data_IF_364273115211
#
_entry.id   IF_364273115211
#
_cell.length_a   1.000
_cell.length_b   1.000
_cell.length_c   1.000
_cell.angle_alpha   90.00
_cell.angle_beta   90.00
_cell.angle_gamma   90.00
#
_symmetry.space_group_name_H-M   'P 1'
#
loop_
_entity.id
_entity.type
_entity.pdbx_description
1 polymer ?
#
# COMPACT_ATOMS: atom_id res chain seq x y z
N UNK A 1 -2.71 -2.08 -2.13
CA UNK A 1 -3.72 -0.61 -2.26
C UNK A 1 -4.87 -0.99 -1.37
N UNK A 2 -5.02 -1.63 -0.31
CA UNK A 2 -6.12 -1.72 0.56
C UNK A 2 -5.34 -1.59 1.62
N UNK A 3 -4.01 -1.71 2.11
CA UNK A 3 -3.51 -1.01 2.70
C UNK A 3 -3.26 0.11 2.83
N UNK A 4 -3.22 0.68 1.95
CA UNK A 4 -2.72 2.11 1.96
C UNK A 4 -4.03 2.89 2.03
N UNK A 5 -5.31 2.82 1.20
CA UNK A 5 -6.66 3.18 1.89
C UNK A 5 -6.97 3.01 3.26
N UNK A 6 -6.84 1.98 3.92
CA UNK A 6 -7.16 1.39 5.49
C UNK A 6 -6.01 2.61 6.02
N UNK A 7 -4.52 2.67 5.67
CA UNK A 7 -3.71 3.72 6.28
C UNK A 7 -3.88 4.99 6.47
N UNK A 8 -4.48 5.25 4.98
CA UNK A 8 -4.66 6.81 5.03
C UNK A 8 -5.84 7.40 5.98
N UNK A 9 -6.87 6.13 5.84
CA UNK A 9 -8.36 6.67 6.59
C UNK A 9 -8.04 6.80 7.55
N UNK A 10 -7.10 5.62 8.47
CA UNK A 10 -6.45 6.06 9.75
C UNK A 10 -6.06 7.31 10.60
N UNK A 11 -5.33 8.09 9.46
CA UNK A 11 -4.86 9.13 9.98
C UNK A 11 -5.64 10.19 9.22
N UNK A 12 -7.14 10.29 8.73
CA UNK A 12 -7.89 11.31 8.35
C UNK A 12 -7.60 11.78 7.66
N UNK A 13 -7.11 11.33 6.00
CA UNK A 13 -6.80 11.83 5.27
C UNK A 13 -8.10 10.98 3.97
N UNK A 14 -8.50 11.39 3.37
CA UNK A 14 -9.01 11.35 2.10
C UNK A 14 -8.30 10.47 1.17
N UNK A 15 -8.75 9.41 0.70
CA UNK A 15 -8.40 9.07 -1.08
C UNK A 15 -9.20 8.74 -1.73
N UNK A 16 -9.19 9.15 -2.73
CA UNK A 16 -9.49 9.29 -4.41
C UNK A 16 -8.69 8.58 -5.09
N UNK A 17 -9.61 7.81 -6.33
CA UNK A 17 -8.82 6.69 -7.20
C UNK A 17 -7.78 7.43 -7.71
N UNK A 18 -8.03 8.85 -8.27
CA UNK A 18 -7.08 9.24 -8.69
C UNK A 18 -5.45 9.28 -7.97
N UNK A 19 -5.65 8.97 -6.80
CA UNK A 19 -4.31 8.80 -5.69
C UNK A 19 -3.80 7.43 -5.87
N UNK A 20 -4.69 6.58 -5.85
CA UNK A 20 -4.06 4.91 -6.57
C UNK A 20 -3.85 5.01 -7.85
N UNK A 21 -4.36 5.65 -8.63
CA UNK A 21 -3.75 5.82 -10.01
C UNK A 21 -2.43 6.72 -9.90
N UNK A 22 -2.07 7.65 -9.00
CA UNK A 22 -0.86 7.99 -9.37
C UNK A 22 -0.04 7.07 -8.51
N UNK A 23 -0.18 7.01 -7.18
CA UNK A 23 0.88 6.04 -6.26
C UNK A 23 1.22 4.87 -6.96
N UNK A 24 0.40 3.91 -7.62
CA UNK A 24 0.92 2.80 -8.68
C UNK A 24 1.00 3.10 -9.89
N UNK A 25 1.07 4.01 -10.20
CA UNK A 25 1.14 4.55 -12.13
C UNK A 25 0.38 3.32 -12.72
N UNK A 26 -0.82 3.21 -12.47
CA UNK A 26 -1.87 2.24 -12.73
C UNK A 26 -2.92 3.17 -14.06
N UNK A 27 -3.39 2.57 -15.57
CA UNK A 27 -3.82 3.52 -16.06
C UNK A 27 -5.43 3.56 -15.16
N UNK A 28 -6.49 4.38 -15.56
CA UNK A 28 -7.62 4.37 -15.14
C UNK A 28 -8.40 3.68 -14.56
N UNK A 29 -8.93 2.21 -15.97
CA UNK A 29 -9.85 1.77 -16.53
C UNK A 29 -9.38 0.68 -15.39
N UNK A 30 -7.77 0.45 -15.36
CA UNK A 30 -7.13 -0.56 -14.44
C UNK A 30 -7.41 -0.88 -12.52
N UNK A 31 -7.70 0.50 -12.17
CA UNK A 31 -7.97 1.13 -11.30
C UNK A 31 -9.37 1.00 -11.33
N UNK A 32 -9.85 1.40 -12.07
CA UNK A 32 -11.25 1.49 -12.03
C UNK A 32 -12.22 -0.16 -11.26
N UNK A 33 -11.55 -0.86 -12.65
CA UNK A 33 -12.00 -2.32 -12.49
C UNK A 33 -11.16 -3.23 -11.00
N UNK A 34 -9.93 -2.72 -10.40
CA UNK A 34 -9.46 -3.25 -9.29
C UNK A 34 -10.24 -2.48 -7.88
N UNK A 35 -11.00 -1.29 -8.18
CA UNK A 35 -11.65 -0.79 -7.02
C UNK A 35 -13.11 -1.27 -6.89
N UNK A 36 -13.96 -1.68 -7.94
CA UNK A 36 -15.10 -2.33 -8.27
C UNK A 36 -14.92 -3.64 -7.79
N UNK A 37 -14.25 -4.73 -7.80
CA UNK A 37 -13.48 -6.01 -7.33
C UNK A 37 -13.51 -5.72 -5.82
N UNK A 38 -13.09 -4.92 -5.24
CA UNK A 38 -12.68 -4.59 -3.69
C UNK A 38 -14.28 -3.96 -2.95
N UNK A 39 -15.33 -3.30 -3.85
CA UNK A 39 -16.18 -2.78 -3.53
C UNK A 39 -17.30 -4.08 -3.80
N UNK A 40 -17.05 -4.83 -4.69
CA UNK A 40 -18.37 -6.41 -4.95
C UNK A 40 -17.75 -6.81 -3.54
N UNK A 41 -16.37 -7.18 -3.00
CA UNK A 41 -15.83 -8.03 -1.84
C UNK A 41 -16.77 -7.49 -1.02
N UNK A 42 -16.75 -7.05 -0.96
CA UNK A 42 -17.02 -5.85 0.71
C UNK A 42 -16.37 -4.92 1.21
N UNK A 43 -14.76 -5.11 0.95
CA UNK A 43 -13.64 -4.39 1.37
C UNK A 43 -13.58 -2.76 1.49
N UNK A 44 -14.30 -2.42 0.46
CA UNK A 44 -14.08 -0.78 0.43
C UNK A 44 -15.73 -0.44 -0.18
N UNK A 45 -15.88 1.04 0.49
CA UNK A 45 -17.05 1.69 -0.44
C UNK A 45 -16.67 2.84 -0.84
N UNK A 46 -17.04 3.43 -2.13
CA UNK A 46 -17.24 4.69 -2.62
C UNK A 46 -17.65 5.18 -3.01
N UNK A 47 -17.64 6.79 -2.49
CA UNK A 47 -18.29 7.53 -1.77
C UNK A 47 -18.54 8.61 -2.66
N UNK A 48 -19.51 9.21 -2.98
CA UNK A 48 -19.53 10.26 -4.34
C UNK A 48 -19.36 11.39 -3.41
N UNK A 49 -18.32 12.75 -3.84
CA UNK A 49 -18.04 13.99 -3.07
C UNK A 49 -18.95 14.94 -3.40
N UNK A 50 -20.00 15.79 -2.80
CA UNK A 50 -20.67 16.41 -2.95
C UNK A 50 -20.48 17.28 -3.85
N UNK A 51 -19.25 18.06 -4.14
CA UNK A 51 -18.73 19.05 -4.87
C UNK A 51 -18.45 18.66 -5.99
N UNK A 52 -17.73 17.37 -6.32
CA UNK A 52 -17.38 16.90 -7.70
C UNK A 52 -18.13 15.53 -7.57
N UNK A 53 -19.17 15.05 -8.65
CA UNK A 53 -19.66 13.54 -8.78
C UNK A 53 -17.99 12.64 -9.64
N UNK A 54 -17.22 13.33 -10.07
CA UNK A 54 -16.30 12.73 -10.40
C UNK A 54 -15.27 12.06 -9.61
N UNK A 55 -15.10 12.49 -8.51
CA UNK A 55 -14.33 11.97 -7.46
C UNK A 55 -15.28 11.19 -6.47
N UNK A 56 -14.64 9.79 -6.17
CA UNK A 56 -14.74 8.72 -5.61
C UNK A 56 -14.09 9.14 -4.61
N UNK A 57 -14.89 9.37 -3.36
CA UNK A 57 -13.49 8.85 -2.35
C UNK A 57 -13.83 7.74 -1.94
N UNK A 58 -12.85 7.11 -1.45
CA UNK A 58 -12.51 5.50 -0.87
C UNK A 58 -12.45 5.14 0.90
N UNK A 59 -13.16 4.37 1.30
CA UNK A 59 -13.48 4.29 2.40
C UNK A 59 -12.86 2.46 2.58
N UNK A 60 -12.23 2.12 3.51
CA UNK A 60 -12.32 0.84 3.94
C UNK A 60 -13.42 0.61 5.01
N UNK A 61 -14.10 -0.75 4.56
CA UNK A 61 -15.23 -0.76 5.54
C UNK A 61 -14.52 -1.78 6.56
N UNK A 62 -15.36 -2.31 7.14
CA UNK A 62 -14.65 -3.00 9.23
C UNK A 62 -14.92 -4.09 8.25
N UNK A 63 -14.51 -5.11 7.11
CA UNK A 63 -14.30 -5.81 7.03
C UNK A 63 -13.20 -5.67 5.83
N UNK A 64 -13.21 -4.73 5.13
CA UNK A 64 -11.65 -4.31 4.67
C UNK A 64 -10.60 -4.17 6.00
N UNK A 65 -10.96 -3.38 6.80
CA UNK A 65 -10.12 -3.46 7.74
C UNK A 65 -9.60 -4.63 8.58
N UNK A 66 -10.42 -5.30 8.90
CA UNK A 66 -10.05 -6.79 9.25
C UNK A 66 -9.60 -7.34 8.31
N UNK A 67 -9.30 -7.55 7.48
CA UNK A 67 -8.55 -8.45 6.43
C UNK A 67 -7.41 -7.98 6.34
N UNK A 68 -7.50 -6.10 6.34
CA UNK A 68 -5.58 -5.43 6.06
C UNK A 68 -5.00 -6.12 7.39
N UNK A 69 -5.60 -6.28 8.95
CA UNK A 69 -5.03 -6.56 10.14
C UNK A 69 -4.88 -7.54 10.11
N UNK A 70 -5.41 -9.01 9.72
CA UNK A 70 -4.90 -10.50 9.42
C UNK A 70 -3.60 -9.98 8.27
N UNK A 71 -3.92 -9.67 7.28
CA UNK A 71 -2.69 -9.67 6.81
C UNK A 71 -1.23 -9.27 7.20
N UNK A 72 -1.57 -8.13 7.78
CA UNK A 72 -0.69 -7.40 8.36
C UNK A 72 0.20 -8.38 9.63
N UNK A 73 -0.40 -9.17 10.47
CA UNK A 73 -0.30 -9.93 11.58
C UNK A 73 0.47 -11.14 10.75
N UNK A 74 -0.26 -11.39 9.88
CA UNK A 74 0.39 -12.90 9.05
C UNK A 74 2.11 -12.37 8.45
N UNK A 75 1.96 -11.19 8.16
CA UNK A 75 3.24 -11.12 7.66
C UNK A 75 4.47 -10.39 8.37
N UNK A 76 3.78 -10.11 9.70
CA UNK A 76 4.66 -9.43 11.38
C UNK A 76 5.08 -10.84 11.58
N UNK A 77 4.27 -11.93 11.48
CA UNK A 77 4.51 -13.52 12.57
C UNK A 77 5.93 -14.09 11.14
N UNK A 78 5.61 -14.23 9.55
CA UNK A 78 6.51 -14.26 8.74
C UNK A 78 8.00 -13.88 9.25
N UNK A 79 7.84 -12.34 9.43
CA UNK A 79 8.85 -11.87 9.73
C UNK A 79 10.06 -12.50 10.50
N UNK A 80 8.70 -12.39 11.70
CA UNK A 80 9.36 -12.94 12.97
C UNK A 80 10.29 -14.57 12.96
N UNK A 81 9.44 -15.00 12.09
CA UNK A 81 9.86 -16.65 11.86
C UNK A 81 11.30 -16.69 10.93
N UNK A 82 11.25 -15.71 9.89
CA UNK A 82 12.70 -15.34 9.33
C UNK A 82 13.59 -15.22 10.07
N UNK A 83 13.27 -14.35 11.24
CA UNK A 83 14.87 -13.69 11.86
C UNK A 83 15.33 -14.48 13.52
N UNK A 84 14.11 -15.73 13.48
CA UNK A 84 14.49 -16.60 14.84
C UNK A 84 15.92 -17.16 14.59
N UNK A 85 16.23 -16.88 15.85
CA UNK A 85 17.86 -17.55 16.36
C UNK A 85 18.96 -16.82 15.89
N UNK A 86 18.43 -15.01 14.75
CA UNK A 86 19.27 -14.03 14.74
C UNK A 86 19.17 -13.06 15.52
N UNK A 87 20.58 -12.84 16.24
CA UNK A 87 20.98 -11.84 17.00
C UNK A 87 20.27 -10.08 16.46
N UNK A 88 19.53 -9.65 17.37
CA UNK A 88 19.02 -8.44 17.01
C UNK A 88 19.42 -7.08 16.28
N UNK A 89 20.87 -7.21 16.97
CA UNK A 89 21.59 -6.43 16.18
C UNK A 89 22.15 -7.01 14.68
N UNK A 90 22.52 -7.91 14.81
CA UNK A 90 23.04 -8.42 13.29
C UNK A 90 21.82 -8.14 12.48
N UNK A 91 20.74 -8.58 13.08
CA UNK A 91 19.56 -8.24 11.82
C UNK A 91 19.63 -6.86 11.57
N UNK A 92 19.37 -5.81 12.45
CA UNK A 92 19.81 -4.75 12.46
C UNK A 92 20.58 -3.76 11.39
N UNK A 93 21.58 -4.13 11.26
CA UNK A 93 23.31 -3.75 10.60
C UNK A 93 22.49 -4.90 9.32
N UNK A 94 22.07 -5.98 8.91
CA UNK A 94 21.53 -6.64 7.95
C UNK A 94 20.40 -5.61 6.76
N UNK A 95 19.80 -5.21 7.68
CA UNK A 95 18.66 -4.38 7.47
C UNK A 95 19.17 -3.04 6.82
N UNK A 96 20.09 -2.48 7.02
CA UNK A 96 21.13 -1.18 7.18
C UNK A 96 21.78 -1.28 5.56
N UNK A 97 22.37 -2.47 5.26
CA UNK A 97 23.07 -3.05 4.16
C UNK A 97 22.22 -2.82 2.87
N UNK A 98 21.22 -3.37 3.79
CA UNK A 98 20.48 -3.84 2.55
C UNK A 98 19.65 -2.40 1.58
N UNK A 99 18.73 -2.00 2.94
CA UNK A 99 18.45 -0.46 2.97
C UNK A 99 19.27 0.47 1.43
N UNK A 100 20.73 0.62 1.65
CA UNK A 100 21.91 0.99 1.25
C UNK A 100 22.07 0.29 0.07
N UNK A 101 22.24 -0.85 -0.02
CA UNK A 101 21.67 -1.59 -1.11
C UNK A 101 21.06 -1.52 -2.15
N UNK A 102 19.72 -0.99 -2.16
CA UNK A 102 18.51 -0.82 -2.66
C UNK A 102 18.79 0.63 -2.84
N UNK A 103 18.94 1.80 -2.01
CA UNK A 103 18.79 3.00 -2.41
C UNK A 103 20.18 3.29 -3.57
N UNK A 104 21.40 2.49 -3.53
CA UNK A 104 22.24 2.74 -4.74
C UNK A 104 21.58 2.10 -6.14
N UNK A 105 21.05 0.94 -5.78
CA UNK A 105 20.43 0.52 -7.00
C UNK A 105 19.19 1.31 -7.34
N UNK A 106 18.71 1.91 -7.07
CA UNK A 106 17.44 3.10 -7.36
C UNK A 106 18.55 4.12 -8.12
N UNK A 107 19.68 4.65 -7.29
CA UNK A 107 20.02 6.02 -8.00
C UNK A 107 20.99 5.17 -9.55
N UNK A 108 21.12 4.11 -9.67
CA UNK A 108 21.72 3.61 -10.75
C UNK A 108 20.93 3.68 -11.83
N UNK A 109 19.39 3.19 -11.76
CA UNK A 109 18.45 3.07 -12.56
C UNK A 109 18.34 4.48 -13.34
N UNK A 110 17.50 5.52 -12.48
CA UNK A 110 17.61 6.28 -12.29
C UNK A 110 18.89 7.56 -13.29
N UNK A 111 19.83 6.93 -13.24
CA UNK A 111 21.15 7.50 -13.92
C UNK A 111 21.09 6.85 -15.47
N UNK A 112 20.75 5.77 -15.53
CA UNK A 112 20.41 5.12 -16.55
C UNK A 112 19.22 5.35 -17.56
N UNK A 113 18.40 6.35 -16.90
CA UNK A 113 17.18 6.50 -17.83
C UNK A 113 17.34 7.82 -18.26
N UNK A 114 18.70 8.80 -17.71
CA UNK A 114 18.82 10.36 -18.02
C UNK A 114 19.51 10.32 -19.24
N UNK A 115 19.78 8.90 -20.25
CA UNK A 115 20.77 8.82 -21.06
C UNK A 115 19.76 8.34 -22.35
#
# INVERSE_FOLDING_TARGET
MLGDIVRANRNGRDVYQRDIEQWFNIRRSSVTALLQGMEQDGFITRCAVEKDARLKRLVATDKGRACHAEIEASIAQFESDLQKGIDPQQAAVARAVLEQTLRNAQHILEEGNTN
#
